data_IF_757087514096
#
_entry.id   IF_757087514096
#
_cell.length_a   1.000
_cell.length_b   1.000
_cell.length_c   1.000
_cell.angle_alpha   90.00
_cell.angle_beta   90.00
_cell.angle_gamma   90.00
#
_symmetry.space_group_name_H-M   'P 1'
#
loop_
_entity.id
_entity.type
_entity.pdbx_description
1 polymer ?
#
# COMPACT_ATOMS: atom_id res chain seq x y z
N UNK A 1 30.59 28.71 -37.98
CA UNK A 1 30.17 27.55 -37.41
C UNK A 1 29.05 27.78 -36.77
N UNK A 2 28.02 26.77 -36.85
CA UNK A 2 26.65 26.88 -36.49
C UNK A 2 26.45 26.70 -34.70
N UNK A 3 25.17 27.61 -34.42
CA UNK A 3 24.68 27.05 -33.26
C UNK A 3 23.17 27.65 -33.36
N UNK A 4 22.25 26.12 -33.64
CA UNK A 4 20.61 26.11 -33.50
C UNK A 4 20.20 27.10 -32.29
N UNK A 5 19.23 28.16 -32.21
CA UNK A 5 18.65 28.06 -31.40
C UNK A 5 17.15 27.80 -31.64
N UNK A 6 16.72 26.47 -30.92
CA UNK A 6 15.24 26.24 -31.48
C UNK A 6 14.71 26.77 -30.39
N UNK A 7 13.36 27.80 -30.51
CA UNK A 7 12.48 28.13 -30.00
C UNK A 7 10.90 27.82 -29.71
N UNK A 8 11.03 26.78 -29.28
CA UNK A 8 9.69 26.07 -29.58
C UNK A 8 8.64 27.24 -28.52
N UNK A 9 7.82 27.88 -30.31
CA UNK A 9 6.68 28.47 -29.34
C UNK A 9 5.81 27.46 -29.61
N UNK A 10 4.92 27.60 -28.13
CA UNK A 10 3.41 26.50 -27.75
C UNK A 10 2.77 27.84 -27.45
N UNK A 11 1.75 28.10 -28.85
CA UNK A 11 1.28 29.40 -29.15
C UNK A 11 -0.32 28.58 -29.60
N UNK A 12 -1.26 28.70 -28.58
CA UNK A 12 -2.83 28.45 -29.27
C UNK A 12 -3.04 29.83 -29.13
N UNK A 13 -3.15 30.34 -30.49
CA UNK A 13 -3.46 31.39 -30.76
C UNK A 13 -4.15 31.55 -32.12
N UNK A 14 -5.22 31.39 -32.54
CA UNK A 14 -6.15 31.43 -33.73
C UNK A 14 -6.17 32.74 -34.56
N UNK A 15 -5.53 32.57 -35.86
CA UNK A 15 -6.05 34.19 -36.69
C UNK A 15 -7.40 34.05 -37.09
N UNK A 16 -8.09 35.25 -36.45
CA UNK A 16 -9.00 35.44 -36.96
C UNK A 16 -8.68 36.48 -38.53
N UNK A 17 -9.15 35.57 -39.48
CA UNK A 17 -9.25 35.92 -40.49
C UNK A 17 -10.48 36.12 -40.91
N UNK A 18 -11.21 37.54 -40.81
CA UNK A 18 -12.36 38.32 -41.34
C UNK A 18 -12.40 38.37 -42.71
N UNK A 19 -13.26 38.31 -43.20
CA UNK A 19 -13.61 38.36 -45.04
C UNK A 19 -13.11 39.93 -45.37
N UNK A 20 -12.31 39.23 -46.35
CA UNK A 20 -11.79 40.43 -47.47
C UNK A 20 -11.78 39.59 -48.59
N UNK A 21 -12.94 39.77 -49.60
CA UNK A 21 -12.69 38.77 -51.06
C UNK A 21 -12.55 39.88 -52.20
N UNK A 22 -11.04 39.62 -53.05
CA UNK A 22 -11.48 40.36 -53.96
C UNK A 22 -11.15 39.31 -55.35
N UNK A 23 -12.30 39.04 -55.94
CA UNK A 23 -12.56 37.90 -56.80
C UNK A 23 -11.69 38.85 -58.32
N UNK A 24 -11.19 38.18 -58.77
CA UNK A 24 -11.16 38.02 -60.19
C UNK A 24 -11.91 36.91 -60.83
N UNK A 25 -12.15 36.47 -61.94
CA UNK A 25 -13.15 35.91 -61.87
C UNK A 25 -12.25 35.72 -63.82
N UNK A 26 -12.10 34.32 -63.50
CA UNK A 26 -11.42 33.48 -64.91
C UNK A 26 -11.98 32.37 -65.14
N UNK A 27 -12.46 32.35 -66.14
CA UNK A 27 -13.93 30.91 -66.59
C UNK A 27 -12.81 29.88 -66.99
N UNK A 28 -13.51 29.05 -66.15
CA UNK A 28 -12.70 27.60 -66.58
C UNK A 28 -12.45 26.76 -65.76
N UNK A 29 -13.25 26.17 -64.45
CA UNK A 29 -13.46 24.26 -64.41
C UNK A 29 -14.18 24.90 -63.47
N UNK A 30 -15.35 23.42 -63.37
CA UNK A 30 -16.19 23.48 -62.32
C UNK A 30 -15.51 22.93 -61.24
N UNK A 31 -14.93 23.89 -59.82
CA UNK A 31 -14.25 23.63 -58.42
C UNK A 31 -15.47 22.87 -57.81
N UNK A 32 -15.26 21.38 -57.52
CA UNK A 32 -15.66 20.67 -56.79
C UNK A 32 -15.07 21.34 -55.19
N UNK A 33 -15.81 22.18 -54.50
CA UNK A 33 -15.04 22.80 -53.48
C UNK A 33 -15.75 21.50 -52.85
N UNK A 34 -14.32 20.36 -51.98
CA UNK A 34 -14.33 19.48 -50.77
C UNK A 34 -14.16 20.37 -49.83
N UNK A 35 -15.66 20.64 -48.73
CA UNK A 35 -15.89 20.81 -47.65
C UNK A 35 -15.13 19.83 -46.69
N UNK A 36 -14.16 20.05 -45.86
CA UNK A 36 -13.75 19.13 -45.20
C UNK A 36 -14.48 19.30 -43.52
N UNK A 37 -15.35 19.13 -43.27
CA UNK A 37 -16.06 19.29 -42.33
C UNK A 37 -14.92 18.82 -41.33
N UNK A 38 -14.01 19.38 -40.61
CA UNK A 38 -13.43 19.27 -39.23
C UNK A 38 -14.48 19.01 -38.01
N UNK A 39 -14.66 17.97 -37.70
CA UNK A 39 -15.89 17.83 -36.35
C UNK A 39 -14.97 18.01 -35.39
N UNK A 40 -14.49 19.00 -35.10
CA UNK A 40 -13.64 19.99 -33.90
C UNK A 40 -13.89 19.44 -33.11
N UNK A 41 -15.86 18.70 -32.60
CA UNK A 41 -15.84 18.35 -31.70
C UNK A 41 -15.22 17.21 -30.90
N UNK A 42 -14.81 16.75 -31.68
CA UNK A 42 -14.46 15.31 -31.45
C UNK A 42 -12.91 15.75 -30.83
N UNK A 43 -12.15 16.84 -30.98
CA UNK A 43 -10.70 16.72 -30.81
C UNK A 43 -10.46 17.73 -28.95
N UNK A 44 -12.09 18.43 -28.83
CA UNK A 44 -11.86 19.12 -27.73
C UNK A 44 -12.34 18.21 -26.14
N UNK A 45 -12.72 17.23 -26.63
CA UNK A 45 -13.11 16.35 -25.37
C UNK A 45 -11.72 15.55 -25.22
N UNK A 46 -10.76 16.28 -23.52
CA UNK A 46 -10.47 15.49 -23.12
C UNK A 46 -10.74 13.93 -22.82
N UNK A 47 -10.17 12.41 -22.86
CA UNK A 47 -10.60 11.55 -22.36
C UNK A 47 -10.94 11.84 -21.06
N UNK A 48 -12.21 11.39 -20.66
CA UNK A 48 -12.91 11.14 -19.30
C UNK A 48 -11.58 10.15 -18.84
N UNK A 49 -11.17 10.22 -17.66
CA UNK A 49 -9.78 9.27 -16.89
C UNK A 49 -10.86 8.66 -16.22
N UNK A 50 -10.92 7.40 -16.66
CA UNK A 50 -11.70 6.25 -16.05
C UNK A 50 -11.27 5.97 -14.67
N UNK A 51 -12.10 6.50 -13.92
CA UNK A 51 -11.65 6.15 -12.47
C UNK A 51 -12.45 7.17 -11.59
N UNK A 52 -13.16 6.81 -10.12
CA UNK A 52 -13.75 7.94 -9.53
C UNK A 52 -12.64 8.34 -8.42
N UNK A 53 -12.70 9.66 -8.43
CA UNK A 53 -11.34 10.80 -8.10
C UNK A 53 -11.56 10.32 -6.62
N UNK A 54 -10.35 10.43 -6.19
CA UNK A 54 -9.72 10.34 -5.10
C UNK A 54 -10.53 11.04 -3.67
N UNK A 55 -11.40 12.09 -3.84
CA UNK A 55 -12.00 12.87 -2.57
C UNK A 55 -12.98 12.38 -2.52
N UNK A 56 -13.90 11.58 -3.35
CA UNK A 56 -14.78 10.85 -3.12
C UNK A 56 -14.92 9.06 -2.55
N UNK A 57 -13.57 8.79 -2.05
CA UNK A 57 -13.44 7.53 -1.98
C UNK A 57 -12.76 8.09 -0.34
N UNK A 58 -13.34 6.97 1.01
CA UNK A 58 -13.13 7.42 1.87
C UNK A 58 -12.30 5.78 2.22
N UNK A 59 -11.16 5.47 3.34
CA UNK A 59 -10.53 4.82 3.63
C UNK A 59 -10.70 4.33 4.54
N UNK A 60 -11.08 3.25 5.57
CA UNK A 60 -10.89 3.02 6.34
C UNK A 60 -10.58 2.04 7.24
N UNK A 61 -9.91 2.60 8.31
CA UNK A 61 -8.36 1.48 9.03
C UNK A 61 -9.20 1.18 10.22
N UNK A 62 -9.99 -0.45 10.52
CA UNK A 62 -10.82 -0.67 11.56
C UNK A 62 -9.39 -1.47 12.42
N UNK A 63 -9.82 -1.52 14.01
CA UNK A 63 -9.33 -2.19 14.87
C UNK A 63 -9.21 -3.52 15.02
N UNK A 64 -8.42 -3.93 14.82
CA UNK A 64 -8.17 -5.95 14.63
C UNK A 64 -8.71 -6.78 16.15
N UNK A 65 -9.75 -7.77 15.91
CA UNK A 65 -10.50 -8.17 16.66
C UNK A 65 -9.48 -9.26 17.19
N UNK A 66 -8.90 -9.94 16.50
CA UNK A 66 -7.75 -10.83 16.59
C UNK A 66 -7.19 -11.51 18.46
N UNK A 67 -7.32 -12.26 18.69
CA UNK A 67 -6.34 -11.93 20.26
C UNK A 67 -5.30 -11.85 19.92
N UNK A 68 -4.45 -11.07 20.71
CA UNK A 68 -2.95 -10.25 21.32
C UNK A 68 -2.49 -9.50 19.97
N UNK A 69 -3.74 -9.16 18.56
CA UNK A 69 -3.28 -8.66 18.17
C UNK A 69 -2.97 -7.34 17.80
N UNK A 70 -1.82 -6.67 17.89
CA UNK A 70 -1.19 -5.54 18.44
C UNK A 70 -0.52 -4.68 17.55
N UNK A 71 -0.73 -5.14 15.83
CA UNK A 71 -0.62 -4.19 14.64
C UNK A 71 -1.86 -3.10 14.20
N UNK A 72 -1.36 -2.39 13.71
CA UNK A 72 -2.45 -1.37 12.82
C UNK A 72 -2.00 -1.55 11.63
N UNK A 73 -3.20 -1.71 10.64
CA UNK A 73 -3.07 -1.45 9.30
C UNK A 73 -2.08 -0.11 8.89
N UNK A 74 -2.44 0.65 9.41
CA UNK A 74 -1.95 2.26 8.77
C UNK A 74 -1.39 3.04 9.81
N UNK A 75 0.06 3.29 9.55
CA UNK A 75 0.25 4.14 10.51
C UNK A 75 0.03 5.75 10.68
N UNK A 76 0.28 6.92 11.63
CA UNK A 76 0.17 8.23 11.06
C UNK A 76 0.88 8.37 10.21
N UNK A 77 1.89 7.93 10.03
CA UNK A 77 2.87 8.57 8.85
C UNK A 77 2.14 8.16 7.22
N UNK A 78 1.41 6.98 7.14
CA UNK A 78 0.90 5.93 6.09
C UNK A 78 -0.28 6.92 6.10
N UNK A 79 -1.11 7.30 7.25
CA UNK A 79 -2.13 8.32 6.82
C UNK A 79 -2.35 9.55 6.27
N UNK A 80 -0.90 10.25 6.32
CA UNK A 80 -0.43 11.45 6.22
C UNK A 80 -0.26 11.41 4.32
N UNK A 81 0.36 10.04 3.80
CA UNK A 81 0.65 10.09 2.47
C UNK A 81 -0.69 9.26 1.91
N UNK A 82 -1.56 9.02 2.22
CA UNK A 82 -2.74 8.95 1.64
C UNK A 82 -3.37 10.51 1.54
N UNK A 83 -3.73 10.68 2.92
CA UNK A 83 -4.14 12.40 2.46
C UNK A 83 -3.67 13.23 1.74
N UNK A 84 -2.33 13.04 1.94
CA UNK A 84 -1.52 13.88 0.90
C UNK A 84 -1.75 13.51 -1.00
N UNK A 85 -2.15 11.93 -1.40
CA UNK A 85 -2.69 11.99 -2.37
C UNK A 85 -4.32 12.07 -2.90
N UNK A 86 -5.08 12.66 -1.63
CA UNK A 86 -6.47 13.48 -1.73
C UNK A 86 -7.67 11.95 -1.07
N UNK A 87 -6.89 11.57 -0.46
CA UNK A 87 -8.16 10.15 -0.26
C UNK A 87 -8.94 10.76 1.21
N UNK A 88 -9.59 10.48 1.29
CA UNK A 88 -10.46 10.70 3.35
C UNK A 88 -10.25 9.76 3.91
N UNK A 89 -9.29 9.57 5.15
CA UNK A 89 -9.19 8.66 6.01
C UNK A 89 -9.64 8.58 7.07
N UNK A 90 -10.65 7.62 7.48
CA UNK A 90 -11.45 7.07 8.60
C UNK A 90 -10.74 6.19 9.44
N UNK A 91 -10.20 6.56 11.01
CA UNK A 91 -9.71 5.28 11.54
C UNK A 91 -10.52 5.00 13.14
N UNK A 92 -10.31 3.91 13.30
CA UNK A 92 -11.84 3.33 14.13
C UNK A 92 -10.82 3.76 15.61
N UNK A 93 -11.26 4.91 16.75
CA UNK A 93 -10.94 4.82 17.91
C UNK A 93 -10.07 3.10 18.95
N UNK A 94 -9.52 3.58 19.15
CA UNK A 94 -8.14 3.42 19.72
C UNK A 94 -8.13 1.93 18.89
N UNK A 95 -7.54 1.87 17.42
CA UNK A 95 -6.89 0.86 16.70
C UNK A 95 -5.35 0.69 16.85
N UNK A 96 -4.94 2.25 16.97
CA UNK A 96 -3.45 2.41 17.49
C UNK A 96 -2.68 2.12 18.84
N UNK A 97 -3.72 1.52 19.59
CA UNK A 97 -3.18 2.13 20.95
C UNK A 97 -1.98 0.63 21.54
N UNK A 98 -2.59 -0.25 20.82
CA UNK A 98 -1.66 -1.47 21.34
C UNK A 98 -0.39 -1.57 20.33
N UNK A 99 -0.25 -0.34 18.65
CA UNK A 99 0.80 -0.46 18.39
C UNK A 99 1.34 0.79 18.45
N UNK A 100 1.01 1.40 19.73
CA UNK A 100 1.98 2.81 20.46
C UNK A 100 1.46 3.86 19.45
N UNK A 101 -0.08 3.73 19.03
CA UNK A 101 0.03 5.10 18.14
C UNK A 101 -1.44 6.10 18.90
N UNK A 102 -1.44 7.27 19.64
CA UNK A 102 -2.84 7.85 20.04
C UNK A 102 -3.68 8.16 18.63
N UNK A 103 -5.37 7.94 19.48
CA UNK A 103 -5.95 8.72 18.42
C UNK A 103 -5.32 10.34 17.93
N UNK A 104 -4.71 10.90 18.71
CA UNK A 104 -4.48 12.44 18.66
C UNK A 104 -3.51 12.45 17.38
N UNK A 105 -2.63 11.18 17.32
CA UNK A 105 -1.42 11.19 15.95
C UNK A 105 -2.07 10.97 14.68
N UNK A 106 -3.27 10.05 14.81
CA UNK A 106 -4.36 9.97 13.46
C UNK A 106 -4.76 11.29 13.55
N UNK A 107 -5.27 12.45 14.23
CA UNK A 107 -6.22 13.59 14.32
C UNK A 107 -4.90 14.31 13.44
N UNK A 108 -4.32 14.48 13.80
CA UNK A 108 -3.16 15.30 13.99
C UNK A 108 -2.35 15.16 12.45
N UNK A 109 -2.62 13.73 11.41
CA UNK A 109 -2.40 13.32 10.10
C UNK A 109 -3.40 13.72 9.54
N UNK A 110 -4.64 14.24 10.25
CA UNK A 110 -5.97 14.43 8.94
C UNK A 110 -6.82 13.64 8.65
N UNK A 111 -6.82 12.22 9.58
CA UNK A 111 -7.89 11.28 9.96
C UNK A 111 -8.62 11.58 10.74
N UNK A 112 -9.94 11.24 10.67
CA UNK A 112 -11.24 11.36 11.64
C UNK A 112 -11.38 10.22 12.01
N UNK A 113 -11.64 10.26 13.79
CA UNK A 113 -11.83 9.23 14.02
C UNK A 113 -13.51 8.76 14.06
N UNK A 114 -13.57 7.31 14.08
CA UNK A 114 -15.17 7.04 13.98
C UNK A 114 -14.88 5.73 14.85
N UNK A 115 -16.44 5.25 14.84
CA UNK A 115 -16.87 3.92 15.58
C UNK A 115 -16.38 2.82 14.77
N UNK A 116 -16.72 1.49 15.08
CA UNK A 116 -16.36 -0.09 13.96
C UNK A 116 -17.30 0.29 12.89
N UNK A 117 -18.25 0.43 12.99
CA UNK A 117 -19.32 0.33 12.02
C UNK A 117 -18.83 0.72 10.66
N UNK A 118 -18.91 2.05 10.82
CA UNK A 118 -18.72 3.13 10.56
C UNK A 118 -17.15 2.79 8.93
N UNK A 119 -16.52 2.66 10.03
CA UNK A 119 -15.15 2.48 9.54
C UNK A 119 -14.72 1.49 8.88
N UNK A 120 -15.73 0.16 9.10
CA UNK A 120 -15.45 -0.95 8.05
C UNK A 120 -16.75 -0.78 6.76
N UNK A 121 -17.36 0.18 7.07
CA UNK A 121 -18.38 0.77 6.12
C UNK A 121 -17.76 1.56 4.49
N UNK A 122 -16.56 1.51 4.86
CA UNK A 122 -15.88 3.02 4.26
C UNK A 122 -15.60 2.03 2.58
N UNK A 123 -15.36 2.58 1.61
CA UNK A 123 -14.55 2.24 -0.01
C UNK A 123 -13.59 1.67 0.14
N UNK A 124 -12.89 1.87 0.76
CA UNK A 124 -11.45 1.36 0.68
C UNK A 124 -10.87 0.76 2.04
N UNK A 125 -11.46 -0.87 2.91
CA UNK A 125 -11.17 -1.47 4.25
C UNK A 125 -9.43 -1.53 4.25
N UNK A 126 -8.90 -1.25 4.63
CA UNK A 126 -7.29 -1.86 5.10
C UNK A 126 -7.14 -2.50 6.19
N UNK A 127 -6.61 -4.09 6.76
CA UNK A 127 -6.93 -4.67 7.34
C UNK A 127 -5.14 -5.17 7.39
N UNK A 128 -5.01 -5.53 8.75
CA UNK A 128 -3.82 -6.55 8.44
C UNK A 128 -4.16 -7.89 7.86
N UNK A 129 -5.63 -8.76 9.00
CA UNK A 129 -5.66 -9.65 9.05
C UNK A 129 -6.69 -9.97 8.46
N UNK A 130 -7.38 -10.85 7.41
CA UNK A 130 -8.33 -11.74 7.07
C UNK A 130 -9.41 -11.37 8.40
N UNK A 131 -10.85 -10.41 7.54
CA UNK A 131 -11.94 -10.43 8.90
C UNK A 131 -12.50 -11.63 9.26
N UNK A 132 -13.11 -11.39 10.57
CA UNK A 132 -13.63 -12.35 10.99
C UNK A 132 -14.65 -12.28 12.27
N UNK A 133 -15.42 -13.08 12.54
CA UNK A 133 -16.38 -13.01 13.53
C UNK A 133 -16.10 -12.19 14.84
N UNK A 134 -16.28 -10.68 14.66
CA UNK A 134 -16.14 -9.65 15.83
C UNK A 134 -17.09 -10.11 17.27
N UNK A 135 -16.41 -10.50 18.27
CA UNK A 135 -17.28 -10.96 19.57
C UNK A 135 -17.61 -10.17 20.27
N UNK A 136 -17.34 -8.34 20.26
CA UNK A 136 -18.04 -7.07 20.70
C UNK A 136 -19.50 -7.04 19.73
N UNK A 137 -19.17 -7.33 18.31
CA UNK A 137 -20.82 -6.95 17.77
C UNK A 137 -21.67 -7.95 17.45
N UNK A 138 -21.14 -9.30 17.97
CA UNK A 138 -21.60 -10.93 17.53
C UNK A 138 -21.81 -10.97 15.70
N UNK A 139 -21.70 -9.82 15.10
CA UNK A 139 -21.48 -10.52 13.61
C UNK A 139 -20.67 -10.54 12.81
N UNK A 140 -20.45 -11.07 11.92
CA UNK A 140 -18.83 -10.96 10.89
C UNK A 140 -18.59 -10.18 10.33
N UNK A 141 -17.39 -9.66 10.13
CA UNK A 141 -16.99 -8.07 9.56
C UNK A 141 -17.32 -8.12 8.63
N UNK A 142 -16.64 -9.03 7.27
CA UNK A 142 -17.56 -9.02 5.94
C UNK A 142 -18.87 -8.59 5.71
N UNK A 143 -19.87 -8.86 7.08
CA UNK A 143 -21.24 -8.55 6.62
C UNK A 143 -21.43 -6.86 6.84
N UNK A 144 -20.78 -6.19 7.63
CA UNK A 144 -20.51 -4.81 7.46
C UNK A 144 -19.77 -4.44 6.15
N UNK A 145 -18.90 -4.75 5.59
CA UNK A 145 -18.49 -3.93 4.20
C UNK A 145 -19.74 -3.90 3.56
N UNK A 146 -19.44 -2.40 2.99
CA UNK A 146 -20.22 -2.12 1.51
C UNK A 146 -20.01 -2.54 0.55
N UNK A 147 -21.13 -2.60 0.19
CA UNK A 147 -21.26 -3.21 -1.36
C UNK A 147 -20.34 -2.46 -2.41
N UNK A 148 -19.43 -3.75 -3.34
CA UNK A 148 -18.51 -2.73 -4.15
C UNK A 148 -17.60 -2.56 -3.63
N UNK A 149 -17.44 -2.71 -2.05
CA UNK A 149 -15.76 -2.03 -1.17
C UNK A 149 -14.52 -2.61 -1.36
N UNK A 150 -13.67 -2.54 -1.38
CA UNK A 150 -12.41 -2.98 -1.61
C UNK A 150 -11.28 -3.54 -0.26
N UNK A 151 -11.34 -4.66 -0.20
CA UNK A 151 -10.89 -4.80 1.16
C UNK A 151 -9.25 -5.08 0.45
N UNK A 152 -8.37 -4.86 1.59
CA UNK A 152 -6.41 -5.44 1.60
C UNK A 152 -6.25 -5.93 3.31
N UNK A 153 -6.13 -7.05 3.02
CA UNK A 153 -5.29 -7.90 3.93
C UNK A 153 -5.08 -8.63 3.78
N UNK A 154 -4.25 -9.68 4.27
CA UNK A 154 -3.58 -10.71 4.47
C UNK A 154 -4.64 -11.35 4.63
N UNK A 155 -5.67 -12.74 3.57
CA UNK A 155 -6.44 -13.30 3.14
C UNK A 155 -6.08 -15.02 3.15
N UNK A 156 -5.29 -15.48 2.83
CA UNK A 156 -4.65 -16.60 2.52
C UNK A 156 -5.97 -17.63 1.86
N UNK A 157 -6.18 -17.44 0.50
CA UNK A 157 -7.22 -17.74 0.17
C UNK A 157 -7.07 -19.11 -0.05
N UNK A 158 -6.24 -19.76 -0.35
CA UNK A 158 -6.39 -21.43 -0.16
C UNK A 158 -6.77 -22.04 1.06
N UNK A 159 -6.23 -21.40 1.99
CA UNK A 159 -7.04 -22.25 3.09
C UNK A 159 -8.23 -21.70 3.73
N UNK A 160 -9.16 -20.57 2.99
CA UNK A 160 -10.17 -19.85 4.00
C UNK A 160 -11.17 -19.69 2.69
N UNK A 161 -11.69 -20.95 1.95
CA UNK A 161 -12.91 -21.29 1.24
C UNK A 161 -14.24 -20.49 1.67
N UNK A 162 -14.73 -20.40 2.93
CA UNK A 162 -16.00 -20.06 3.56
C UNK A 162 -15.69 -18.26 3.47
N UNK A 163 -14.83 -17.73 4.20
CA UNK A 163 -14.29 -16.52 4.12
C UNK A 163 -14.49 -15.86 2.56
N UNK A 164 -14.05 -16.35 1.63
CA UNK A 164 -13.92 -15.91 -0.32
C UNK A 164 -15.74 -16.36 -0.29
N UNK A 165 -16.72 -17.36 -0.26
CA UNK A 165 -17.57 -17.49 -0.12
C UNK A 165 -18.36 -16.39 0.18
N UNK A 166 -17.99 -15.59 1.57
CA UNK A 166 -18.86 -14.85 2.29
C UNK A 166 -18.50 -13.46 1.86
N UNK A 167 -16.92 -12.96 1.59
CA UNK A 167 -16.37 -11.84 0.62
C UNK A 167 -17.38 -11.97 -1.03
N UNK A 168 -17.61 -12.91 -1.45
CA UNK A 168 -17.81 -12.79 -2.98
C UNK A 168 -19.92 -12.35 -2.66
N UNK A 169 -20.26 -12.96 -1.73
CA UNK A 169 -21.75 -12.70 -1.44
C UNK A 169 -21.87 -11.29 -1.13
N UNK A 170 -20.96 -10.69 -0.70
CA UNK A 170 -20.87 -8.96 -0.57
C UNK A 170 -20.58 -8.18 -1.65
N UNK A 171 -20.26 -8.86 -3.04
CA UNK A 171 -19.86 -8.16 -4.14
C UNK A 171 -18.45 -7.54 -3.98
N UNK A 172 -17.72 -8.05 -2.87
CA UNK A 172 -15.99 -6.58 -2.44
C UNK A 172 -15.28 -7.20 -3.74
N UNK A 173 -14.51 -6.27 -3.91
CA UNK A 173 -13.13 -6.46 -4.41
C UNK A 173 -12.09 -6.48 -3.20
N UNK A 174 -11.22 -7.97 -3.53
CA UNK A 174 -10.71 -7.75 -2.24
C UNK A 174 -9.04 -7.99 -2.85
N UNK A 175 -7.89 -7.49 -2.44
CA UNK A 175 -6.59 -7.75 -2.69
C UNK A 175 -5.80 -8.44 -1.87
N UNK A 176 -5.56 -9.19 -2.20
CA UNK A 176 -5.10 -10.38 -1.03
C UNK A 176 -3.10 -10.30 -0.96
N UNK A 177 -2.88 -9.34 0.25
CA UNK A 177 -1.15 -9.24 0.30
C UNK A 177 -0.45 -10.35 0.36
N UNK A 178 -0.62 -11.46 0.70
CA UNK A 178 -0.08 -13.25 0.99
C UNK A 178 0.09 -13.15 -0.75
N UNK A 179 -0.73 -12.98 -1.45
CA UNK A 179 -0.69 -13.10 -2.93
C UNK A 179 0.10 -12.36 -3.62
N UNK A 180 0.65 -11.36 -3.36
CA UNK A 180 1.82 -10.27 -4.10
C UNK A 180 2.88 -11.21 -4.69
N UNK A 181 3.01 -11.10 -6.17
CA UNK A 181 3.86 -12.14 -6.69
C UNK A 181 5.37 -11.35 -6.28
N UNK A 182 6.58 -12.34 -6.01
CA UNK A 182 7.44 -12.13 -5.80
C UNK A 182 8.50 -11.75 -7.22
N UNK A 183 8.37 -10.70 -7.83
CA UNK A 183 8.94 -10.17 -8.41
C UNK A 183 9.41 -9.03 -8.16
N UNK A 184 10.91 -8.36 -9.20
CA UNK A 184 11.78 -7.38 -8.82
C UNK A 184 11.03 -5.88 -8.69
N UNK A 185 9.77 -5.83 -9.25
CA UNK A 185 8.84 -4.10 -9.32
C UNK A 185 8.40 -4.24 -8.38
N UNK A 186 7.78 -5.61 -7.42
CA UNK A 186 6.73 -5.79 -6.69
C UNK A 186 7.93 -5.64 -4.80
N UNK A 187 8.85 -5.89 -5.27
CA UNK A 187 9.41 -6.11 -3.82
C UNK A 187 9.39 -4.99 -2.46
N UNK A 188 8.63 -4.05 -3.26
CA UNK A 188 8.73 -2.57 -2.23
C UNK A 188 7.27 -2.57 -1.74
N UNK A 189 6.54 -3.40 -1.83
CA UNK A 189 5.51 -3.90 -1.59
C UNK A 189 4.99 -5.66 -1.24
N UNK A 190 5.88 -5.90 -0.93
CA UNK A 190 5.91 -7.47 -0.37
C UNK A 190 5.79 -7.42 1.17
N UNK A 191 4.67 -7.67 1.74
CA UNK A 191 4.16 -7.33 3.18
C UNK A 191 4.92 -8.80 3.66
N UNK A 192 4.67 -10.25 3.50
CA UNK A 192 5.28 -10.98 3.92
C UNK A 192 6.63 -11.03 4.17
N UNK A 193 7.62 -10.79 2.90
CA UNK A 193 9.06 -10.61 3.02
C UNK A 193 9.16 -9.29 4.29
N UNK A 194 8.63 -8.25 4.64
CA UNK A 194 8.54 -7.37 5.35
C UNK A 194 8.17 -8.08 7.16
N UNK A 195 7.22 -8.84 7.05
CA UNK A 195 7.37 -9.43 8.09
C UNK A 195 8.08 -10.72 8.76
N UNK A 196 8.39 -11.18 7.86
CA UNK A 196 9.53 -12.36 8.36
C UNK A 196 10.59 -11.74 8.59
N UNK A 197 11.65 -10.44 7.92
CA UNK A 197 12.68 -9.56 9.04
C UNK A 197 12.22 -9.14 10.28
N UNK A 198 11.08 -8.74 10.33
CA UNK A 198 10.31 -8.60 11.64
C UNK A 198 10.66 -9.56 12.45
N UNK A 199 10.10 -10.52 11.99
CA UNK A 199 10.47 -12.27 12.72
C UNK A 199 11.62 -12.34 13.48
N UNK A 200 12.45 -12.78 12.45
CA UNK A 200 13.95 -12.76 12.54
C UNK A 200 14.56 -12.32 13.68
N UNK A 201 14.79 -10.76 13.29
CA UNK A 201 15.01 -9.92 14.49
C UNK A 201 14.26 -10.21 15.67
N UNK A 202 13.27 -10.44 15.70
CA UNK A 202 12.86 -10.61 17.21
C UNK A 202 13.12 -11.85 17.62
N UNK A 203 13.05 -12.88 16.69
CA UNK A 203 13.35 -14.20 17.43
C UNK A 203 14.99 -14.47 18.18
N UNK A 204 15.76 -13.19 17.90
CA UNK A 204 17.09 -12.93 18.09
C UNK A 204 17.53 -12.82 19.97
N UNK A 205 16.17 -11.32 19.71
CA UNK A 205 15.80 -10.50 20.93
C UNK A 205 15.41 -11.24 21.55
N UNK A 206 14.60 -12.09 21.37
CA UNK A 206 13.83 -13.38 22.36
C UNK A 206 14.85 -14.17 23.36
N UNK A 207 15.80 -14.68 22.20
CA UNK A 207 17.21 -15.83 22.13
C UNK A 207 17.97 -15.17 23.14
N UNK A 208 17.94 -13.67 23.20
CA UNK A 208 19.16 -13.24 24.10
C UNK A 208 18.46 -12.94 25.72
N UNK A 209 16.83 -12.72 25.67
CA UNK A 209 16.56 -12.49 26.74
C UNK A 209 16.37 -13.78 27.69
N UNK A 210 16.27 -14.66 27.17
CA UNK A 210 15.77 -16.10 27.69
C UNK A 210 17.43 -17.19 28.13
N UNK A 211 18.44 -16.55 27.21
CA UNK A 211 19.47 -16.99 27.32
C UNK A 211 20.40 -16.28 28.65
N UNK A 212 20.57 -17.55 29.38
CA UNK A 212 21.31 -17.08 30.81
C UNK A 212 23.09 -16.40 30.68
N UNK A 213 23.21 -16.42 29.23
CA UNK A 213 24.78 -15.74 28.84
C UNK A 213 25.21 -15.12 27.70
N UNK A 214 26.04 -14.01 27.97
CA UNK A 214 26.51 -13.52 26.89
C UNK A 214 26.48 -13.80 25.48
N UNK A 215 26.21 -12.94 24.51
CA UNK A 215 26.48 -13.20 22.94
C UNK A 215 27.64 -12.99 22.82
N UNK A 216 27.79 -11.61 23.06
CA UNK A 216 29.18 -10.99 22.95
C UNK A 216 30.66 -11.58 23.80
N UNK A 217 31.39 -12.67 22.98
CA UNK A 217 32.68 -13.03 24.19
C UNK A 217 33.43 -11.59 24.48
N UNK A 218 33.81 -11.93 25.73
CA UNK A 218 34.49 -10.96 26.70
C UNK A 218 35.69 -11.31 26.92
N UNK A 219 36.65 -10.32 27.14
CA UNK A 219 37.96 -10.84 28.33
C UNK A 219 37.73 -9.74 29.38
N UNK A 220 37.51 -10.49 30.71
CA UNK A 220 37.47 -9.43 32.18
C UNK A 220 38.33 -10.02 32.96
N UNK A 221 38.33 -8.96 33.69
CA UNK A 221 39.22 -9.60 35.10
C UNK A 221 38.77 -10.85 35.96
N UNK A 222 37.81 -11.17 35.67
CA UNK A 222 37.25 -12.46 36.09
C UNK A 222 37.47 -13.79 35.00
N UNK A 223 38.01 -13.33 34.32
CA UNK A 223 37.80 -14.25 33.03
C UNK A 223 37.94 -14.14 31.77
N UNK A 224 37.90 -14.82 30.83
CA UNK A 224 37.43 -15.31 29.12
C UNK A 224 36.09 -15.82 29.48
N UNK A 225 35.35 -15.17 28.63
CA UNK A 225 33.75 -15.58 28.51
C UNK A 225 33.58 -16.07 27.10
N UNK A 226 34.01 -17.27 26.29
CA UNK A 226 33.69 -17.22 24.75
C UNK A 226 32.03 -16.52 24.34
N UNK A 227 31.82 -16.63 23.35
CA UNK A 227 30.95 -15.96 22.76
C UNK A 227 30.01 -17.11 22.26
N UNK A 228 28.37 -16.96 21.98
CA UNK A 228 27.80 -17.88 22.20
C UNK A 228 27.87 -18.18 20.53
N UNK A 229 27.09 -19.78 20.38
CA UNK A 229 27.59 -20.16 18.83
C UNK A 229 25.82 -19.94 18.49
N UNK A 230 25.49 -19.41 17.38
CA UNK A 230 23.68 -19.86 16.90
C UNK A 230 23.62 -20.30 15.72
N UNK A 231 22.98 -21.55 15.90
CA UNK A 231 22.80 -21.88 14.10
C UNK A 231 21.20 -21.55 13.59
N UNK A 232 21.35 -21.44 12.69
CA UNK A 232 20.15 -20.67 11.69
C UNK A 232 20.06 -22.03 10.89
N UNK A 233 18.71 -22.46 10.79
CA UNK A 233 18.51 -23.02 9.64
C UNK A 233 17.51 -22.47 9.02
N UNK A 234 17.79 -22.78 7.45
CA UNK A 234 16.67 -21.82 6.57
C UNK A 234 17.34 -20.36 5.93
N UNK A 235 17.72 -20.15 4.91
CA UNK A 235 18.54 -18.47 4.61
C UNK A 235 17.25 -17.94 3.97
N UNK A 236 16.19 -17.93 4.16
CA UNK A 236 14.84 -16.60 4.05
C UNK A 236 15.13 -15.07 4.44
N UNK A 237 14.29 -14.75 4.14
CA UNK A 237 14.68 -13.33 4.91
C UNK A 237 14.71 -13.30 6.43
N UNK A 238 13.38 -14.30 7.15
CA UNK A 238 14.03 -14.38 8.50
C UNK A 238 15.13 -14.61 8.81
N UNK A 239 15.77 -15.95 8.32
CA UNK A 239 17.15 -16.30 8.74
C UNK A 239 18.24 -15.77 8.24
N UNK A 240 18.18 -14.84 7.40
CA UNK A 240 19.37 -13.80 6.79
C UNK A 240 18.77 -12.33 7.52
N UNK A 241 18.01 -12.07 8.37
CA UNK A 241 17.38 -11.22 9.29
C UNK A 241 17.88 -11.40 10.63
N UNK A 242 17.85 -12.50 11.09
CA UNK A 242 17.98 -13.74 12.33
C UNK A 242 19.89 -13.62 11.97
N UNK A 243 21.07 -14.02 11.51
CA UNK A 243 21.96 -13.89 11.05
C UNK A 243 22.52 -13.16 11.42
N UNK A 244 21.94 -11.60 10.54
CA UNK A 244 22.68 -10.23 10.73
C UNK A 244 22.39 -9.92 12.40
N UNK A 245 21.50 -10.10 12.74
CA UNK A 245 21.37 -9.60 13.97
C UNK A 245 21.90 -10.35 15.06
N UNK A 246 22.15 -11.92 15.06
CA UNK A 246 22.89 -12.45 16.11
C UNK A 246 24.35 -12.26 15.92
N UNK A 247 24.76 -11.59 14.59
CA UNK A 247 26.42 -11.50 14.04
C UNK A 247 26.45 -10.22 14.71
N UNK A 248 25.39 -9.14 14.83
CA UNK A 248 25.87 -8.17 15.42
C UNK A 248 25.73 -7.73 16.88
N UNK A 249 25.37 -8.88 17.42
CA UNK A 249 25.30 -9.25 18.82
C UNK A 249 26.86 -9.74 19.16
N UNK A 250 26.99 -10.07 18.29
CA UNK A 250 29.07 -10.53 18.79
C UNK A 250 29.18 -11.94 18.40
N UNK A 251 27.63 -12.85 18.23
CA UNK A 251 27.77 -14.19 18.17
C UNK A 251 28.62 -15.09 17.20
N UNK A 252 28.84 -16.10 17.07
CA UNK A 252 29.37 -16.57 15.90
C UNK A 252 28.22 -17.58 14.99
N UNK A 253 27.70 -17.07 14.38
CA UNK A 253 26.46 -17.43 13.42
C UNK A 253 26.97 -19.18 12.52
N UNK A 254 26.25 -19.76 12.20
CA UNK A 254 26.57 -20.88 11.87
C UNK A 254 24.87 -20.98 10.53
N UNK A 255 25.34 -20.84 9.32
CA UNK A 255 23.74 -20.96 8.89
C UNK A 255 23.96 -22.27 7.85
N UNK A 256 22.12 -23.01 7.52
CA UNK A 256 22.41 -23.99 6.66
C UNK A 256 21.36 -23.65 6.21
N UNK A 257 21.14 -23.99 4.99
CA UNK A 257 20.01 -23.83 3.82
C UNK A 257 19.93 -25.08 2.86
N UNK A 258 19.17 -25.63 2.20
CA UNK A 258 19.37 -26.69 1.16
C UNK A 258 19.48 -26.29 -0.67
N UNK A 259 19.14 -24.78 -0.30
CA UNK A 259 19.14 -23.92 -1.59
C UNK A 259 20.12 -23.77 -1.98
#
# INVERSE_FOLDING_TARGET
>A
MANLLKTVVTGCSCPLLSNLGSYKVLPGKKDVLRTFHTHQALWCKAPEKPGIPYKQLTVGVPKEVFQNEKRVALSPAGVQALVKQGFNVVVESGAGEASKFSDDHYRAAGAQIQGAKEVLASDLVVKVRAPMVNPTLGVHEADLLKTSGTLISFIYPAQNPDLLNKLSKRKSTVLAMDQVPRVTIAQGYDALSSMANIAGYKAVVLAANHFGRFFTGQITAAGKVPPAKILIVGGGVAGLASAGAAKSMGAIVRGFDTR
#
